data_IF_318133935220
#
_entry.id   IF_318133935220
#
_cell.length_a   1.000
_cell.length_b   1.000
_cell.length_c   1.000
_cell.angle_alpha   90.00
_cell.angle_beta   90.00
_cell.angle_gamma   90.00
#
_symmetry.space_group_name_H-M   'P 1'
#
loop_
_entity.id
_entity.type
_entity.pdbx_description
1 polymer ?
#
# COMPACT_ATOMS: atom_id res chain seq x y z
N UNK A 1 1.53 -3.57 -6.71
CA UNK A 1 0.22 -3.26 -5.69
C UNK A 1 -0.61 -2.50 -6.51
N UNK A 2 -1.82 -2.06 -6.65
CA UNK A 2 -2.99 -1.02 -7.12
C UNK A 2 -4.43 -0.76 -6.45
N UNK A 3 -5.24 0.54 -6.47
CA UNK A 3 -5.81 1.06 -5.18
C UNK A 3 -6.28 -0.28 -4.60
N UNK A 4 -7.24 -1.08 -5.47
CA UNK A 4 -7.89 -1.93 -5.27
C UNK A 4 -6.90 -3.21 -3.71
N UNK A 5 -5.81 -3.48 -4.28
CA UNK A 5 -5.13 -4.08 -3.40
C UNK A 5 -4.96 -3.51 -2.13
N UNK A 6 -4.64 -1.78 -2.25
CA UNK A 6 -4.61 -0.98 -1.05
C UNK A 6 -5.88 -1.56 -0.14
N UNK A 7 -7.25 -1.19 -1.06
CA UNK A 7 -8.40 -0.83 -0.44
C UNK A 7 -8.71 -2.15 0.43
N UNK A 8 -8.49 -3.66 -0.72
CA UNK A 8 -9.04 -4.68 0.13
C UNK A 8 -7.64 -5.09 1.12
N UNK A 9 -6.34 -4.97 1.62
CA UNK A 9 -5.41 -4.74 2.79
C UNK A 9 -6.26 -5.17 3.89
N UNK A 10 -6.17 -6.30 4.46
CA UNK A 10 -6.23 -7.14 6.19
C UNK A 10 -5.21 -6.82 6.57
N UNK A 11 -5.19 -7.22 8.35
CA UNK A 11 -4.59 -7.14 9.30
C UNK A 11 -3.70 -8.61 8.64
N UNK A 12 -4.56 -9.50 8.51
CA UNK A 12 -3.48 -10.86 8.30
C UNK A 12 -2.43 -10.67 6.83
N UNK A 13 -2.29 -9.76 6.33
CA UNK A 13 -2.06 -9.69 5.07
C UNK A 13 -0.15 -8.80 5.74
N UNK A 14 0.00 -8.64 6.93
CA UNK A 14 0.75 -7.94 7.56
C UNK A 14 1.78 -8.64 8.39
N UNK A 15 2.81 -8.43 8.18
CA UNK A 15 4.09 -8.99 8.78
C UNK A 15 4.34 -8.02 9.86
N UNK A 16 4.60 -8.61 11.07
CA UNK A 16 5.03 -8.29 12.02
C UNK A 16 6.50 -8.57 12.32
N UNK A 17 7.56 -7.67 13.04
CA UNK A 17 8.43 -7.87 13.79
C UNK A 17 8.36 -8.13 15.10
N UNK A 18 9.19 -8.44 15.65
CA UNK A 18 9.22 -9.43 17.30
C UNK A 18 8.38 -7.62 18.32
N UNK A 19 9.12 -6.85 17.54
CA UNK A 19 8.43 -5.13 18.49
C UNK A 19 6.60 -4.71 17.91
N UNK A 20 6.21 -5.84 17.10
CA UNK A 20 5.00 -5.63 16.85
C UNK A 20 4.99 -4.47 15.48
N UNK A 21 5.99 -4.10 15.02
CA UNK A 21 5.75 -3.08 14.00
C UNK A 21 5.67 -3.86 12.62
N UNK A 22 4.88 -2.90 11.47
CA UNK A 22 4.78 -3.80 10.57
C UNK A 22 6.00 -3.53 9.72
N UNK A 23 6.51 -5.16 9.00
CA UNK A 23 7.45 -4.91 8.68
C UNK A 23 7.52 -5.19 6.82
N UNK A 24 6.27 -6.14 6.71
CA UNK A 24 6.07 -6.21 5.14
C UNK A 24 4.57 -6.48 4.90
N UNK A 25 4.12 -6.70 3.82
CA UNK A 25 2.71 -6.64 3.45
C UNK A 25 3.20 -8.15 2.42
N UNK A 26 2.58 -9.38 3.06
CA UNK A 26 2.16 -10.61 2.31
C UNK A 26 0.73 -10.46 1.33
N UNK A 27 0.36 -10.44 0.17
CA UNK A 27 -0.89 -9.92 -0.53
C UNK A 27 -1.22 -10.77 -1.63
N UNK A 28 -1.84 -12.01 -2.06
CA UNK A 28 -2.13 -12.39 -3.03
C UNK A 28 -2.78 -10.91 -4.29
N UNK A 29 -2.03 -10.59 -4.83
CA UNK A 29 -2.89 -9.40 -6.29
C UNK A 29 -3.85 -9.50 -6.61
N UNK A 30 -4.95 -8.95 -6.95
CA UNK A 30 -6.25 -8.77 -7.32
C UNK A 30 -6.09 -8.90 -8.65
N UNK A 31 -5.07 -8.38 -9.82
CA UNK A 31 -5.45 -7.99 -10.88
C UNK A 31 -4.85 -9.43 -11.52
N UNK A 32 -3.40 -9.53 -10.43
CA UNK A 32 -2.36 -10.65 -11.60
C UNK A 32 -2.70 -12.02 -11.07
N UNK A 33 -3.58 -12.20 -9.83
CA UNK A 33 -3.43 -13.26 -9.18
C UNK A 33 -2.05 -14.32 -8.77
N UNK A 34 -0.36 -13.13 -8.08
CA UNK A 34 0.65 -13.39 -7.88
C UNK A 34 0.40 -13.21 -6.89
N UNK A 35 0.86 -14.39 -5.80
CA UNK A 35 1.43 -14.05 -4.63
C UNK A 35 2.48 -13.59 -4.35
N UNK A 36 2.73 -12.14 -3.52
CA UNK A 36 4.09 -11.69 -3.43
C UNK A 36 3.91 -10.91 -2.48
N UNK A 37 5.23 -10.47 -1.71
CA UNK A 37 5.49 -9.96 -0.68
C UNK A 37 6.58 -8.41 -1.15
N UNK A 38 6.14 -7.53 0.13
CA UNK A 38 6.32 -6.38 0.09
C UNK A 38 7.39 -5.65 0.97
N UNK A 39 8.70 -5.62 1.14
CA UNK A 39 9.30 -4.97 2.14
C UNK A 39 8.15 -3.49 2.62
N UNK A 40 7.95 -2.87 3.87
CA UNK A 40 7.62 -1.80 4.07
C UNK A 40 8.97 -1.27 4.03
N UNK A 41 8.31 0.41 3.12
CA UNK A 41 9.33 1.62 3.68
C UNK A 41 9.00 1.93 5.53
N UNK A 42 10.23 2.17 6.05
CA UNK A 42 10.14 2.95 7.25
C UNK A 42 9.55 3.52 7.74
N UNK A 43 9.46 4.82 7.12
CA UNK A 43 8.48 5.62 6.77
C UNK A 43 7.01 4.59 6.63
N UNK A 44 6.69 4.34 5.68
CA UNK A 44 5.37 3.80 5.72
C UNK A 44 4.87 2.50 6.79
N UNK A 45 6.05 2.25 7.84
CA UNK A 45 6.15 1.11 8.53
C UNK A 45 5.27 1.79 9.92
N UNK A 46 5.87 3.11 10.00
CA UNK A 46 5.60 3.84 10.96
C UNK A 46 4.11 4.55 11.13
N UNK A 47 3.88 4.69 9.68
CA UNK A 47 2.66 5.54 9.48
C UNK A 47 1.55 4.66 9.99
N UNK A 48 1.67 3.05 8.96
CA UNK A 48 0.73 2.18 9.60
C UNK A 48 0.70 2.15 10.42
N UNK A 49 1.85 1.25 11.79
CA UNK A 49 1.51 1.21 13.09
C UNK A 49 0.56 2.25 14.19
N UNK A 50 1.07 3.76 13.84
CA UNK A 50 0.18 4.19 13.84
C UNK A 50 -1.56 4.76 13.81
N UNK A 51 -1.37 4.26 12.56
CA UNK A 51 -3.08 3.86 12.16
C UNK A 51 -3.78 2.75 12.93
N UNK A 52 -3.21 1.57 12.58
CA UNK A 52 -3.70 0.30 12.90
C UNK A 52 -3.84 0.86 14.73
N UNK A 53 -2.98 1.46 15.47
CA UNK A 53 -3.35 1.01 17.14
C UNK A 53 -4.45 2.46 17.33
N UNK A 54 -4.21 3.85 16.50
CA UNK A 54 -5.51 4.78 16.77
C UNK A 54 -6.67 3.91 15.58
N UNK A 55 -6.86 2.95 15.22
CA UNK A 55 -8.66 2.43 15.17
C UNK A 55 -8.71 1.23 15.80
N UNK A 56 -7.95 0.91 16.70
CA UNK A 56 -8.02 -0.37 17.34
C UNK A 56 -8.07 -1.65 16.51
N UNK A 57 -7.67 -1.75 15.41
CA UNK A 57 -7.49 -2.55 14.13
C UNK A 57 -7.03 -4.13 14.90
N UNK A 58 -8.17 -5.30 14.84
CA UNK A 58 -7.82 -6.28 15.87
C UNK A 58 -8.70 -7.23 14.33
N UNK A 59 -7.67 -8.71 14.64
CA UNK A 59 -7.73 -10.16 13.85
C UNK A 59 -8.01 -10.04 12.80
N UNK A 60 -7.15 -11.21 12.07
CA UNK A 60 -6.86 -11.19 10.44
C UNK A 60 -7.63 -11.05 9.48
N UNK A 61 -8.75 -11.34 9.65
CA UNK A 61 -9.57 -10.67 8.39
C UNK A 61 -10.32 -9.43 8.23
N UNK A 62 -9.69 -8.70 9.56
CA UNK A 62 -10.25 -6.92 9.73
C UNK A 62 -9.60 -6.21 8.23
N UNK A 63 -10.49 -5.52 7.55
CA UNK A 63 -9.82 -4.49 7.05
C UNK A 63 -9.25 -3.32 7.67
N UNK A 64 -7.97 -3.15 6.82
CA UNK A 64 -7.13 -2.12 7.28
C UNK A 64 -7.52 -0.33 7.03
N UNK A 65 -8.47 -0.46 5.55
CA UNK A 65 -8.87 1.45 5.69
C UNK A 65 -10.08 1.08 5.37
N UNK A 66 -11.02 1.69 6.13
CA UNK A 66 -12.53 2.02 6.23
C UNK A 66 -12.47 3.38 5.96
N UNK A 67 -14.31 3.57 5.82
CA UNK A 67 -14.66 4.99 5.55
C UNK A 67 -14.82 5.81 6.71
N UNK A 68 -15.14 7.04 7.05
CA UNK A 68 -15.54 7.24 8.53
C UNK A 68 -16.71 7.02 9.18
N UNK A 69 -17.86 6.11 7.99
CA UNK A 69 -18.69 5.23 8.89
C UNK A 69 -18.73 3.72 9.09
N UNK A 70 -17.17 3.13 8.92
CA UNK A 70 -16.50 2.10 9.10
C UNK A 70 -16.90 1.19 8.21
N UNK A 71 -17.02 1.47 7.14
CA UNK A 71 -17.39 0.67 6.09
C UNK A 71 -16.33 0.79 4.81
N UNK A 72 -16.56 -0.63 4.12
CA UNK A 72 -14.98 -0.72 3.64
C UNK A 72 -15.14 0.91 2.24
N UNK A 73 -13.67 0.51 2.10
CA UNK A 73 -13.10 2.18 0.97
C UNK A 73 -13.37 1.64 0.00
N UNK A 74 -13.49 0.61 -0.50
CA UNK A 74 -14.27 0.34 -1.77
C UNK A 74 -15.17 -0.78 -1.53
N UNK A 75 -16.41 -0.64 -2.39
CA UNK A 75 -17.68 -1.11 -2.57
C UNK A 75 -18.67 -1.25 -3.30
N UNK A 76 -19.76 -2.09 -3.83
CA UNK A 76 -20.54 -1.57 -4.67
C UNK A 76 -21.59 -0.88 -3.72
N UNK A 77 -22.28 0.18 -5.07
CA UNK A 77 -23.29 0.76 -4.51
C UNK A 77 -24.40 0.10 -5.31
N UNK A 78 -25.55 0.18 -4.63
CA UNK A 78 -26.62 -0.78 -5.28
C UNK A 78 -27.53 0.60 -5.98
N UNK A 79 -28.15 0.47 -6.90
CA UNK A 79 -29.52 1.38 -7.12
C UNK A 79 -31.01 1.29 -6.31
N UNK A 80 -31.54 1.85 -7.13
CA UNK A 80 -33.03 1.78 -5.86
C UNK A 80 -33.87 0.62 -6.25
N UNK A 81 -33.10 -0.85 -7.04
CA UNK A 81 -33.96 -1.96 -7.13
C UNK A 81 -32.91 -2.56 -6.47
N UNK A 82 -32.25 -2.64 -5.61
CA UNK A 82 -30.90 -3.70 -5.04
C UNK A 82 -29.97 -4.01 -6.30
N UNK A 83 -29.74 -3.50 -7.68
CA UNK A 83 -28.77 -3.70 -8.66
C UNK A 83 -27.56 -3.21 -8.46
N UNK A 84 -26.53 -3.32 -8.48
CA UNK A 84 -25.38 -2.28 -8.80
C UNK A 84 -25.07 -1.73 -9.70
N UNK A 85 -25.05 -0.27 -9.23
CA UNK A 85 -25.14 0.58 -9.88
C UNK A 85 -23.60 1.01 -10.06
N UNK A 86 -22.87 1.30 -9.22
CA UNK A 86 -21.46 1.71 -9.51
C UNK A 86 -20.78 1.56 -8.44
N UNK A 87 -19.17 1.29 -8.58
CA UNK A 87 -18.44 0.82 -7.83
C UNK A 87 -17.65 2.50 -6.81
N UNK A 88 -17.73 2.31 -5.34
CA UNK A 88 -17.71 3.23 -4.76
C UNK A 88 -15.95 2.95 -4.78
N UNK A 89 -14.89 4.00 -4.88
CA UNK A 89 -13.27 3.64 -4.89
C UNK A 89 -12.80 5.18 -4.14
N UNK A 90 -12.84 4.66 -2.71
CA UNK A 90 -12.34 5.73 -1.89
C UNK A 90 -10.85 5.92 -1.79
N UNK A 91 -10.04 5.02 -2.44
CA UNK A 91 -8.51 5.08 -2.38
C UNK A 91 -8.36 5.80 -3.73
N UNK A 92 -9.04 5.28 -4.87
CA UNK A 92 -8.75 5.92 -6.07
C UNK A 92 -9.70 7.49 -6.29
N UNK A 93 -10.78 8.07 -5.20
CA UNK A 93 -10.90 9.34 -4.80
C UNK A 93 -9.87 9.88 -4.15
N UNK A 94 -9.32 9.58 -3.28
CA UNK A 94 -7.83 10.06 -2.22
C UNK A 94 -7.06 10.29 -3.53
N UNK A 95 -6.47 9.74 -4.07
CA UNK A 95 -5.32 9.81 -5.59
C UNK A 95 -6.02 10.83 -6.19
N UNK A 96 -6.94 10.63 -6.91
CA UNK A 96 -7.92 11.76 -8.09
C UNK A 96 -7.61 13.58 -7.05
N UNK A 97 -7.89 13.38 -5.89
CA UNK A 97 -7.76 14.76 -5.05
C UNK A 97 -6.18 15.12 -4.87
N UNK A 98 -5.72 13.98 -5.19
CA UNK A 98 -3.72 14.66 -4.91
C UNK A 98 -3.71 14.65 -6.74
N UNK A 99 -3.90 13.78 -7.67
CA UNK A 99 -3.46 14.38 -8.93
C UNK A 99 -4.27 15.60 -8.74
N UNK A 100 -5.20 16.55 -8.40
CA UNK A 100 -5.45 17.81 -8.61
C UNK A 100 -4.96 19.10 -8.59
N UNK A 101 -3.96 18.36 -7.24
CA UNK A 101 -3.05 18.85 -6.34
C UNK A 101 -1.90 19.23 -7.09
N UNK A 102 -0.96 18.10 -7.49
CA UNK A 102 0.09 18.23 -7.78
C UNK A 102 0.15 17.00 -9.24
N UNK A 103 -0.46 16.68 -9.87
CA UNK A 103 -0.58 16.14 -11.30
C UNK A 103 -0.17 14.33 -11.13
N UNK A 104 0.21 13.59 -9.62
CA UNK A 104 0.48 13.05 -9.83
C UNK A 104 -0.90 11.91 -9.18
N UNK A 105 -0.54 10.39 -9.81
CA UNK A 105 -1.63 9.04 -9.71
C UNK A 105 -0.93 8.23 -8.80
N UNK A 106 -1.48 7.39 -8.72
CA UNK A 106 -1.44 6.18 -7.66
C UNK A 106 -0.29 5.18 -9.14
N UNK A 107 -0.86 5.17 -10.19
CA UNK A 107 0.29 4.71 -11.09
C UNK A 107 1.59 5.32 -11.19
N UNK A 108 1.88 6.77 -11.00
CA UNK A 108 2.79 7.79 -10.64
C UNK A 108 3.93 6.97 -10.30
N UNK A 109 3.18 7.16 -8.62
CA UNK A 109 3.98 6.17 -7.61
C UNK A 109 4.77 4.92 -7.89
N UNK A 110 4.25 4.13 -8.70
CA UNK A 110 4.47 2.73 -9.40
C UNK A 110 5.68 2.72 -9.69
N UNK A 111 5.52 3.57 -10.67
CA UNK A 111 6.09 3.74 -12.18
C UNK A 111 7.79 4.71 -11.64
N UNK A 112 7.67 5.68 -10.68
CA UNK A 112 8.70 5.93 -9.59
C UNK A 112 9.45 5.34 -9.30
N UNK A 113 9.16 4.20 -8.13
CA UNK A 113 9.59 2.94 -7.51
C UNK A 113 10.32 2.29 -8.37
N UNK A 114 9.62 1.74 -9.77
CA UNK A 114 10.40 0.81 -11.08
C UNK A 114 11.43 2.04 -11.46
N UNK A 115 11.38 2.77 -11.73
CA UNK A 115 12.18 3.42 -12.50
C UNK A 115 13.48 3.95 -11.56
N UNK A 116 13.38 4.09 -10.38
CA UNK A 116 14.42 4.17 -9.41
C UNK A 116 15.40 2.60 -9.24
N UNK A 117 14.18 2.31 -8.96
CA UNK A 117 15.40 0.53 -8.91
C UNK A 117 15.89 -0.04 -10.34
N UNK A 118 15.17 0.32 -11.14
CA UNK A 118 15.93 0.49 -12.96
C UNK A 118 17.19 1.21 -12.88
N UNK A 119 17.04 2.51 -12.45
CA UNK A 119 18.12 3.40 -12.05
C UNK A 119 19.79 2.87 -11.49
N UNK A 120 19.26 2.70 -10.13
CA UNK A 120 19.78 1.46 -8.91
C UNK A 120 20.55 0.30 -9.75
N UNK A 121 19.76 -0.46 -10.92
CA UNK A 121 20.68 -1.72 -11.33
C UNK A 121 21.28 -1.34 -12.86
N UNK A 122 21.27 -0.33 -12.84
CA UNK A 122 21.71 0.46 -14.78
C UNK A 122 20.73 -0.74 -15.58
N UNK A 123 19.50 -0.80 -15.24
CA UNK A 123 18.20 -1.63 -16.07
C UNK A 123 18.98 -3.06 -16.02
N UNK A 124 19.58 -3.38 -15.85
CA UNK A 124 20.45 -5.13 -15.94
C UNK A 124 19.57 -5.86 -15.18
N UNK A 125 18.48 -5.54 -14.38
CA UNK A 125 17.87 -6.72 -13.51
C UNK A 125 16.24 -6.36 -13.76
N UNK A 126 15.81 -6.94 -15.12
CA UNK A 126 13.93 -6.49 -15.59
C UNK A 126 13.21 -7.45 -14.43
N UNK A 127 13.65 -8.79 -13.87
CA UNK A 127 13.14 -9.73 -12.88
C UNK A 127 12.77 -8.86 -11.43
N UNK A 128 13.82 -8.04 -11.47
CA UNK A 128 13.20 -7.23 -10.03
C UNK A 128 12.23 -6.20 -10.00
N UNK A 129 12.30 -5.55 -11.46
CA UNK A 129 10.98 -4.63 -11.74
C UNK A 129 9.46 -5.65 -11.40
N UNK A 130 10.21 -6.52 -12.75
CA UNK A 130 8.36 -7.51 -12.73
C UNK A 130 8.01 -8.17 -11.15
N UNK A 131 9.41 -8.76 -10.71
CA UNK A 131 8.95 -9.04 -8.96
C UNK A 131 8.45 -8.18 -8.25
N UNK A 132 8.79 -6.90 -8.36
CA UNK A 132 8.18 -5.76 -7.39
C UNK A 132 6.87 -5.49 -7.93
N UNK A 133 6.54 -5.44 -9.10
CA UNK A 133 4.93 -5.33 -9.71
C UNK A 133 4.16 -6.20 -9.95
N UNK A 134 5.12 -7.93 -9.11
CA UNK A 134 3.92 -8.56 -9.03
C UNK A 134 3.40 -9.10 -10.57
N UNK A 135 4.32 -8.71 -11.86
CA UNK A 135 3.42 -9.22 -12.98
C UNK A 135 4.63 -10.60 -13.59
N UNK A 136 3.39 -11.36 -14.09
CA UNK A 136 3.86 -12.86 -14.05
C UNK A 136 4.84 -13.03 -15.53
N UNK A 137 5.90 -12.84 -15.57
CA UNK A 137 6.82 -13.55 -16.46
C UNK A 137 5.90 -13.68 -18.04
N UNK A 138 6.50 -12.95 -18.90
CA UNK A 138 5.99 -13.43 -20.06
C UNK A 138 6.31 -14.80 -20.82
N UNK A 139 7.69 -15.53 -20.44
CA UNK A 139 8.34 -16.81 -20.55
C UNK A 139 8.43 -17.83 -19.36
N UNK A 140 7.90 -18.81 -20.11
CA UNK A 140 7.51 -20.03 -18.79
C UNK A 140 8.30 -20.12 -18.21
N UNK A 141 9.61 -20.52 -18.90
CA UNK A 141 11.25 -21.02 -18.12
C UNK A 141 11.44 -19.87 -16.95
N UNK A 142 11.04 -18.26 -16.95
CA UNK A 142 11.01 -17.44 -16.12
C UNK A 142 9.95 -17.54 -15.04
N UNK A 143 8.84 -18.39 -15.13
CA UNK A 143 7.55 -18.26 -14.47
C UNK A 143 8.29 -19.31 -13.17
N UNK A 144 9.21 -20.77 -13.85
CA UNK A 144 9.44 -22.02 -12.51
C UNK A 144 10.35 -21.89 -12.78
N UNK A 145 11.48 -21.32 -13.14
CA UNK A 145 12.86 -21.23 -12.65
C UNK A 145 13.41 -19.86 -12.41
N UNK A 146 13.16 -18.83 -12.38
CA UNK A 146 13.69 -17.64 -11.61
C UNK A 146 12.62 -16.75 -10.83
N UNK A 147 13.61 -17.20 -9.61
CA UNK A 147 12.98 -16.38 -8.42
C UNK A 147 13.81 -15.15 -7.88
N UNK A 148 13.36 -13.60 -7.38
CA UNK A 148 14.44 -12.60 -7.42
C UNK A 148 14.36 -13.19 -5.79
N UNK A 149 15.69 -13.17 -5.41
CA UNK A 149 15.86 -13.20 -4.25
C UNK A 149 15.29 -12.25 -2.87
N UNK A 150 14.66 -12.51 -2.17
CA UNK A 150 13.54 -11.50 -1.28
C UNK A 150 15.08 -10.27 -0.87
N UNK A 151 16.24 -10.60 -0.12
CA UNK A 151 17.43 -9.92 0.33
C UNK A 151 17.81 -9.19 -0.50
N UNK A 152 17.70 -9.44 -2.11
CA UNK A 152 17.74 -8.50 -3.33
C UNK A 152 16.96 -7.49 -3.61
N UNK A 153 15.82 -7.67 -3.41
CA UNK A 153 14.81 -6.71 -3.72
C UNK A 153 14.84 -5.87 -2.55
N UNK A 154 14.39 -6.17 -1.31
CA UNK A 154 14.81 -5.71 0.10
C UNK A 154 16.02 -4.35 -0.17
N UNK A 155 16.99 -4.87 -0.75
CA UNK A 155 18.51 -4.21 -0.80
C UNK A 155 17.67 -2.79 -1.50
N UNK A 156 17.39 -3.15 -3.17
CA UNK A 156 16.92 -2.16 -3.39
C UNK A 156 15.77 -1.32 -3.07
N UNK A 157 14.82 -1.55 -2.58
CA UNK A 157 13.74 -1.08 -1.89
C UNK A 157 14.33 0.14 -1.08
N UNK A 158 15.33 -0.39 0.05
CA UNK A 158 16.16 0.40 1.00
C UNK A 158 16.59 1.47 0.10
N UNK A 159 17.16 2.04 -0.69
CA UNK A 159 18.09 2.16 -1.69
C UNK A 159 16.95 3.41 -2.17
N UNK A 160 15.99 3.09 -2.69
CA UNK A 160 14.93 3.62 -3.11
C UNK A 160 14.31 4.71 -1.51
N UNK A 161 13.87 3.86 -0.83
CA UNK A 161 13.35 4.63 0.16
C UNK A 161 14.27 6.39 0.90
N UNK A 162 15.57 5.72 1.00
CA UNK A 162 16.59 6.58 1.06
C UNK A 162 16.47 7.90 0.24
N UNK A 163 16.70 7.69 -1.36
CA UNK A 163 16.14 8.35 -2.13
C UNK A 163 14.92 9.32 -2.04
N UNK A 164 13.48 9.07 -1.87
CA UNK A 164 12.70 9.54 -1.95
C UNK A 164 12.71 10.40 -0.65
N UNK A 165 13.35 11.15 0.22
CA UNK A 165 13.41 11.77 1.24
C UNK A 165 11.75 12.50 2.14
N UNK A 166 11.57 11.50 2.11
CA UNK A 166 10.02 11.03 2.84
C UNK A 166 9.71 11.57 3.78
N UNK A 167 10.68 11.79 5.11
CA UNK A 167 10.49 11.96 6.32
C UNK A 167 9.67 13.68 6.66
N UNK A 168 9.72 14.57 5.68
CA UNK A 168 8.90 15.83 6.45
C UNK A 168 7.58 15.67 5.88
N UNK A 169 7.29 14.50 5.14
CA UNK A 169 5.86 13.98 4.66
C UNK A 169 5.51 13.48 6.10
N UNK A 170 6.17 12.12 6.07
CA UNK A 170 5.53 11.70 6.99
C UNK A 170 5.36 11.88 8.98
N UNK A 171 6.30 13.32 8.70
CA UNK A 171 6.04 13.88 10.13
C UNK A 171 5.11 14.37 10.46
N UNK A 172 4.38 14.86 9.08
CA UNK A 172 3.18 15.70 8.91
C UNK A 172 2.12 15.36 8.95
N UNK A 173 2.14 13.48 8.83
CA UNK A 173 1.12 12.73 8.75
C UNK A 173 0.75 12.17 9.65
N UNK A 174 2.17 11.43 10.65
CA UNK A 174 1.97 11.33 12.28
C UNK A 174 1.90 12.11 13.48
N UNK A 175 1.38 13.73 12.66
CA UNK A 175 1.24 14.61 13.83
C UNK A 175 -0.32 14.83 13.79
N UNK A 176 -0.86 14.90 12.71
CA UNK A 176 -2.32 14.87 11.92
C UNK A 176 -3.05 13.19 13.01
N UNK A 177 -2.64 12.16 12.84
CA UNK A 177 -2.81 10.84 13.46
C UNK A 177 -2.94 11.47 14.69
N UNK A 178 -2.22 11.58 15.72
CA UNK A 178 -1.90 11.89 17.17
C UNK A 178 -3.18 13.10 16.96
N UNK A 179 -3.07 14.34 16.40
CA UNK A 179 -3.99 15.35 16.55
C UNK A 179 -5.80 15.09 16.66
N UNK A 180 -5.66 14.22 15.91
CA UNK A 180 -7.10 13.95 15.58
C UNK A 180 -7.65 13.03 16.73
N UNK A 181 -6.92 12.98 17.90
CA UNK A 181 -7.71 11.94 18.97
C UNK A 181 -8.25 13.00 19.95
N UNK A 182 -8.06 14.32 19.67
CA UNK A 182 -8.41 15.65 20.44
C UNK A 182 -9.65 16.12 20.16
N UNK A 183 -9.76 16.07 18.94
CA UNK A 183 -11.46 16.59 18.50
C UNK A 183 -12.65 15.64 18.67
N UNK A 184 -12.13 14.56 18.88
CA UNK A 184 -13.57 13.50 19.18
C UNK A 184 -13.66 13.61 21.02
N UNK A 185 -13.20 14.18 21.57
CA UNK A 185 -13.33 14.54 23.06
C UNK A 185 -14.38 15.64 23.32
N UNK A 186 -13.91 16.53 22.73
CA UNK A 186 -14.27 18.00 23.11
C UNK A 186 -16.07 18.15 22.03
N UNK A 187 -16.12 17.22 21.63
CA UNK A 187 -18.46 17.21 20.82
C UNK A 187 -18.97 16.04 21.71
N UNK A 188 -18.26 15.23 22.60
CA UNK A 188 -19.63 15.01 23.76
C UNK A 188 -19.11 15.46 25.72
N UNK A 189 -18.92 16.86 25.56
CA UNK A 189 -18.76 17.71 26.65
C UNK A 189 -19.66 18.39 26.08
#
# INVERSE_FOLDING_TARGET
>A
FTSIDVATLKLGHIQFDSNGKPVRIEKMRVKTRVLSAWRLFESTSRVLAAYIKKYDIKGDDSLIFLDREGRPVVREILNHEGKPSHKYDGVGRAFSRMKLSNGLTFRHLRKTTVTMMSRNTEGKYPLLEQGFLSHRPSRISLVHYINVDPSFMDTHLLLVEQQLELESIVSKILQNIAQSKLSIINHHS
#
